data_IF_892696661197
#
_entry.id   IF_892696661197
#
_cell.length_a   1.000
_cell.length_b   1.000
_cell.length_c   1.000
_cell.angle_alpha   90.00
_cell.angle_beta   90.00
_cell.angle_gamma   90.00
#
_symmetry.space_group_name_H-M   'P 1'
#
loop_
_entity.id
_entity.type
_entity.pdbx_description
1 polymer ?
#
# COMPACT_ATOMS: atom_id res chain seq x y z
N UNK A 1 2.43 14.86 29.51
CA UNK A 1 3.62 15.33 28.17
C UNK A 1 3.62 14.36 26.94
N UNK A 2 2.65 14.29 26.36
CA UNK A 2 2.59 12.50 25.19
C UNK A 2 3.86 12.20 24.83
N UNK A 3 4.96 11.36 24.63
CA UNK A 3 5.29 11.12 23.97
C UNK A 3 5.12 10.40 22.50
N UNK A 4 5.59 11.44 21.52
CA UNK A 4 5.56 11.30 20.05
C UNK A 4 6.21 9.80 20.03
N UNK A 5 4.97 8.50 19.84
CA UNK A 5 5.48 7.61 18.83
C UNK A 5 5.79 7.57 17.45
N UNK A 6 6.96 7.32 17.24
CA UNK A 6 8.03 7.35 16.11
C UNK A 6 9.29 8.25 16.10
N UNK A 7 9.46 8.92 17.27
CA UNK A 7 10.87 9.56 17.07
C UNK A 7 12.07 8.55 17.51
N UNK A 8 12.65 8.47 15.95
CA UNK A 8 14.46 7.95 16.31
C UNK A 8 15.13 8.27 17.55
N UNK A 9 14.64 9.18 17.96
CA UNK A 9 15.78 9.99 19.10
C UNK A 9 14.88 10.89 19.51
N UNK A 10 15.03 11.08 21.08
CA UNK A 10 14.31 11.67 22.03
C UNK A 10 14.79 12.57 22.24
N UNK A 11 16.10 12.88 22.23
CA UNK A 11 17.24 14.37 22.55
C UNK A 11 18.17 14.62 20.95
N UNK A 12 17.77 16.54 20.88
CA UNK A 12 18.04 16.34 19.26
C UNK A 12 19.99 16.10 19.19
N UNK A 13 20.34 15.91 20.32
CA UNK A 13 22.06 15.62 20.32
C UNK A 13 22.56 13.95 20.72
N UNK A 14 21.34 13.39 20.32
CA UNK A 14 21.28 11.90 20.52
C UNK A 14 21.22 11.18 18.66
N UNK A 15 21.33 12.17 17.78
CA UNK A 15 20.78 11.84 16.58
C UNK A 15 22.02 11.94 16.03
N UNK A 16 22.93 10.79 16.44
CA UNK A 16 24.35 10.66 16.27
C UNK A 16 24.06 8.93 14.95
N UNK A 17 24.84 8.60 13.83
CA UNK A 17 24.92 7.78 13.62
C UNK A 17 25.21 6.54 14.44
N UNK A 18 26.09 6.36 15.01
CA UNK A 18 26.67 5.13 15.86
C UNK A 18 25.24 5.03 17.31
N UNK A 19 24.50 5.97 17.72
CA UNK A 19 23.04 6.00 18.44
C UNK A 19 22.01 5.35 17.50
N UNK A 20 21.88 6.08 16.54
CA UNK A 20 20.99 5.22 15.68
C UNK A 20 20.62 3.46 15.25
N UNK A 21 22.28 3.34 15.02
CA UNK A 21 22.53 2.06 14.58
C UNK A 21 22.67 1.33 15.67
N UNK A 22 22.41 1.50 17.14
CA UNK A 22 22.80 0.52 18.41
C UNK A 22 21.25 0.73 18.60
N UNK A 23 20.88 1.33 18.32
CA UNK A 23 18.95 1.53 18.77
C UNK A 23 18.63 -0.22 18.42
N UNK A 24 17.82 -1.02 19.96
CA UNK A 24 17.37 -1.99 19.54
C UNK A 24 15.38 -2.07 18.88
N UNK A 25 15.38 -0.43 19.12
CA UNK A 25 14.07 -0.43 18.42
C UNK A 25 14.31 0.26 17.16
N UNK A 26 15.13 1.01 16.31
CA UNK A 26 15.03 1.33 15.44
C UNK A 26 15.46 0.22 14.18
N UNK A 27 14.46 0.01 13.09
CA UNK A 27 14.86 -1.26 11.88
C UNK A 27 15.19 0.49 11.11
N UNK A 28 16.23 0.47 10.39
CA UNK A 28 16.85 1.19 9.51
C UNK A 28 16.07 1.21 8.32
N UNK A 29 15.13 2.74 7.92
CA UNK A 29 14.12 2.22 7.08
C UNK A 29 14.93 2.20 5.36
N UNK A 30 13.94 0.92 4.89
CA UNK A 30 14.62 -0.03 3.83
C UNK A 30 14.21 1.03 3.00
N UNK A 31 15.75 1.18 2.36
CA UNK A 31 15.93 2.92 1.14
C UNK A 31 15.94 2.28 0.25
N UNK A 32 14.76 1.91 -0.83
CA UNK A 32 14.96 1.79 -2.53
C UNK A 32 15.56 2.41 -3.30
N UNK A 33 15.81 3.82 -3.20
CA UNK A 33 16.32 4.72 -4.09
C UNK A 33 15.05 4.89 -4.09
N UNK A 34 14.87 5.86 -5.88
CA UNK A 34 14.13 6.65 -6.15
C UNK A 34 13.26 5.29 -7.08
N UNK A 35 11.59 5.91 -7.17
CA UNK A 35 10.67 5.11 -8.21
C UNK A 35 10.48 5.83 -9.65
N UNK A 36 12.05 5.82 -9.85
CA UNK A 36 11.92 6.03 -11.55
C UNK A 36 12.27 6.02 -12.55
N UNK A 37 12.18 4.30 -12.77
CA UNK A 37 12.43 3.12 -13.78
C UNK A 37 11.07 3.38 -14.36
N UNK A 38 11.14 3.98 -15.33
CA UNK A 38 10.19 3.75 -16.45
C UNK A 38 10.01 2.15 -16.87
N UNK A 39 8.78 1.59 -17.08
CA UNK A 39 7.83 0.10 -17.44
C UNK A 39 8.04 0.50 -18.94
N UNK A 40 8.56 0.14 -20.23
CA UNK A 40 8.63 -0.11 -21.49
C UNK A 40 7.35 -0.10 -21.73
N UNK A 41 6.14 -1.21 -21.10
CA UNK A 41 4.97 -1.71 -21.50
C UNK A 41 4.35 -0.64 -21.59
N UNK A 42 4.02 -0.49 -20.06
CA UNK A 42 3.29 0.39 -19.40
C UNK A 42 3.29 1.60 -18.61
N UNK A 43 4.64 2.57 -19.31
CA UNK A 43 4.77 3.80 -18.90
C UNK A 43 4.75 4.28 -17.33
N UNK A 44 4.50 2.63 -16.31
CA UNK A 44 4.74 3.08 -14.75
C UNK A 44 6.03 3.00 -14.16
N UNK A 45 6.10 4.13 -13.21
CA UNK A 45 7.01 4.65 -12.87
C UNK A 45 7.27 2.83 -11.41
N UNK A 46 8.99 2.88 -11.44
CA UNK A 46 9.02 1.62 -10.98
C UNK A 46 10.52 1.60 -9.80
N UNK A 47 10.45 0.94 -8.91
CA UNK A 47 12.28 0.94 -8.38
C UNK A 47 12.71 -0.05 -8.75
N UNK A 48 13.98 -0.26 -9.06
CA UNK A 48 15.57 -1.24 -9.68
C UNK A 48 14.98 -2.19 -9.10
N UNK A 49 14.78 -2.26 -7.88
CA UNK A 49 14.54 -3.94 -7.25
C UNK A 49 13.84 -4.65 -7.47
N UNK A 50 12.71 -4.42 -8.06
CA UNK A 50 11.31 -4.61 -9.07
C UNK A 50 11.51 -5.47 -9.63
N UNK A 51 12.90 -5.14 -10.46
CA UNK A 51 13.15 -5.80 -12.10
C UNK A 51 13.23 -7.38 -11.66
N UNK A 52 13.34 -7.99 -12.52
CA UNK A 52 13.91 -9.19 -12.50
C UNK A 52 15.52 -9.26 -12.58
N UNK A 53 16.30 -10.12 -11.98
CA UNK A 53 17.84 -10.10 -11.75
C UNK A 53 18.39 -10.04 -13.27
N UNK A 54 17.40 -10.64 -14.52
CA UNK A 54 17.98 -10.36 -16.19
C UNK A 54 17.90 -9.26 -16.38
N UNK A 55 16.67 -8.67 -16.01
CA UNK A 55 16.41 -6.94 -16.44
C UNK A 55 17.09 -5.78 -15.76
N UNK A 56 17.64 -6.03 -14.53
CA UNK A 56 17.59 -4.89 -13.83
C UNK A 56 18.83 -3.81 -14.39
N UNK A 57 19.72 -4.51 -15.27
CA UNK A 57 20.60 -3.80 -15.49
C UNK A 57 20.56 -3.29 -17.37
N UNK A 58 19.33 -3.68 -17.51
CA UNK A 58 18.49 -3.16 -18.85
C UNK A 58 18.46 -1.77 -19.12
N UNK A 59 18.47 -0.82 -19.70
CA UNK A 59 18.13 0.34 -20.40
C UNK A 59 16.84 0.33 -20.27
N UNK A 60 16.08 -0.58 -20.58
CA UNK A 60 14.71 -0.48 -20.60
C UNK A 60 13.92 -1.79 -20.35
N UNK A 61 13.41 -1.90 -19.09
CA UNK A 61 12.93 -2.71 -18.52
C UNK A 61 11.18 -2.79 -18.30
N UNK A 62 11.10 -4.33 -18.68
CA UNK A 62 9.39 -4.48 -18.67
C UNK A 62 9.19 -5.29 -17.79
N UNK A 63 7.95 -5.01 -16.53
CA UNK A 63 8.26 -5.65 -15.16
C UNK A 63 6.96 -6.69 -14.89
N UNK A 64 7.33 -7.45 -14.78
CA UNK A 64 6.46 -8.50 -14.54
C UNK A 64 5.21 -8.29 -13.50
N UNK A 65 6.02 -8.07 -12.58
CA UNK A 65 4.80 -7.05 -11.53
C UNK A 65 3.82 -6.36 -12.13
N UNK A 66 4.24 -4.96 -13.25
CA UNK A 66 3.67 -3.91 -13.54
C UNK A 66 2.52 -4.50 -14.22
N UNK A 67 2.81 -5.02 -15.57
CA UNK A 67 2.08 -5.48 -16.38
C UNK A 67 2.09 -6.60 -17.25
N UNK A 68 2.40 -7.71 -16.16
CA UNK A 68 3.15 -8.90 -16.93
C UNK A 68 3.87 -9.22 -18.26
N UNK A 69 4.57 -8.06 -18.64
CA UNK A 69 5.11 -7.58 -19.66
C UNK A 69 4.19 -7.44 -20.78
N UNK A 70 3.02 -7.07 -20.61
CA UNK A 70 2.18 -6.23 -21.89
C UNK A 70 1.06 -7.14 -21.69
N UNK A 71 0.64 -8.20 -20.60
CA UNK A 71 -0.57 -8.91 -20.98
C UNK A 71 -1.76 -8.03 -19.76
N UNK A 72 -1.60 -7.19 -19.50
CA UNK A 72 -2.35 -6.96 -18.80
C UNK A 72 -2.46 -5.19 -18.79
N UNK A 73 -3.34 -4.73 -19.60
CA UNK A 73 -3.79 -3.48 -19.51
C UNK A 73 -4.55 -2.95 -18.78
N UNK A 74 -3.84 -2.05 -17.85
CA UNK A 74 -4.52 -1.25 -16.78
C UNK A 74 -5.71 -0.24 -16.93
N UNK A 75 -6.92 -0.22 -16.60
CA UNK A 75 -8.28 0.70 -17.25
C UNK A 75 -8.03 1.73 -16.93
N UNK A 76 -6.94 2.56 -16.42
CA UNK A 76 -6.68 3.90 -16.08
C UNK A 76 -6.20 4.04 -18.09
N UNK A 77 -5.67 3.28 -18.82
CA UNK A 77 -5.63 3.73 -19.83
C UNK A 77 -6.68 3.15 -21.42
N UNK A 78 -7.28 2.26 -20.90
CA UNK A 78 -8.51 1.60 -21.83
C UNK A 78 -9.38 2.98 -22.07
N UNK A 79 -9.65 2.70 -23.42
CA UNK A 79 -11.11 3.85 -24.16
C UNK A 79 -12.18 3.50 -22.78
N UNK A 80 -12.82 4.82 -23.21
CA UNK A 80 -13.68 4.76 -22.04
C UNK A 80 -14.19 4.51 -20.80
N UNK A 81 -13.00 4.58 -19.52
CA UNK A 81 -12.53 5.24 -18.79
C UNK A 81 -13.27 6.17 -17.97
N UNK A 82 -14.13 6.69 -17.11
CA UNK A 82 -14.17 7.98 -16.23
C UNK A 82 -13.06 8.20 -15.82
N UNK A 83 -12.73 9.45 -15.76
CA UNK A 83 -11.62 10.41 -15.28
C UNK A 83 -11.81 10.57 -13.85
N UNK A 84 -10.30 10.18 -13.38
CA UNK A 84 -10.26 10.48 -11.81
C UNK A 84 -11.22 11.54 -11.42
N UNK A 85 -12.14 11.32 -10.07
CA UNK A 85 -13.20 12.17 -9.91
C UNK A 85 -12.47 13.49 -9.47
N UNK A 86 -13.00 14.36 -9.92
CA UNK A 86 -12.61 15.95 -9.79
C UNK A 86 -12.65 16.05 -8.03
N UNK A 87 -13.47 15.73 -7.31
CA UNK A 87 -12.88 15.78 -5.63
C UNK A 87 -12.45 15.08 -5.07
N UNK A 88 -11.97 13.93 -5.66
CA UNK A 88 -10.99 13.44 -5.01
C UNK A 88 -9.56 13.54 -5.27
N UNK A 89 -9.43 14.59 -6.42
CA UNK A 89 -8.15 15.29 -7.10
C UNK A 89 -7.86 16.39 -6.33
N UNK A 90 -8.96 17.33 -5.56
CA UNK A 90 -9.25 17.76 -4.64
C UNK A 90 -8.65 18.02 -3.87
N UNK A 91 -8.81 16.96 -3.51
CA UNK A 91 -8.38 16.64 -1.99
C UNK A 91 -6.68 15.84 -1.85
N UNK A 92 -6.42 15.63 -2.90
CA UNK A 92 -5.42 14.59 -2.86
C UNK A 92 -3.66 15.57 -3.32
N UNK A 93 -4.60 16.71 -4.13
CA UNK A 93 -4.02 17.87 -4.58
C UNK A 93 -3.62 19.60 -4.08
N UNK A 94 -4.91 19.52 -3.36
CA UNK A 94 -5.17 20.56 -2.58
C UNK A 94 -4.67 21.12 -1.14
N UNK A 95 -4.75 22.48 -1.07
CA UNK A 95 -4.59 22.96 0.39
C UNK A 95 -5.53 23.72 1.22
N UNK A 96 -6.72 23.24 1.05
CA UNK A 96 -7.20 23.64 1.81
C UNK A 96 -7.62 22.69 3.23
N UNK A 97 -8.09 23.13 4.29
CA UNK A 97 -7.98 22.64 5.52
C UNK A 97 -8.34 21.08 5.57
N UNK A 98 -9.70 21.09 4.23
CA UNK A 98 -10.11 19.64 4.35
C UNK A 98 -9.05 18.65 3.43
N UNK A 99 -8.39 19.11 2.66
CA UNK A 99 -7.24 18.82 1.52
C UNK A 99 -6.19 18.04 2.71
N UNK A 100 -5.80 18.99 3.39
CA UNK A 100 -4.73 18.23 4.63
C UNK A 100 -5.28 17.75 5.41
N UNK A 101 -6.34 17.62 5.85
CA UNK A 101 -7.17 16.48 6.90
C UNK A 101 -6.94 14.78 6.27
N UNK A 102 -7.55 15.17 4.90
CA UNK A 102 -7.19 13.94 4.19
C UNK A 102 -6.15 13.39 3.41
N UNK A 103 -5.22 14.20 3.45
CA UNK A 103 -3.65 13.67 3.10
C UNK A 103 -3.28 12.79 4.70
N UNK A 104 -3.39 13.73 5.61
CA UNK A 104 -2.69 12.93 6.99
C UNK A 104 -3.60 11.75 7.31
N UNK A 105 -4.87 11.94 7.35
CA UNK A 105 -5.21 10.39 7.55
C UNK A 105 -5.46 9.51 6.08
N UNK A 106 -4.96 9.53 5.00
CA UNK A 106 -5.08 8.95 3.62
C UNK A 106 -4.81 7.13 4.07
N UNK A 107 -3.94 7.31 5.32
CA UNK A 107 -3.97 5.63 5.52
C UNK A 107 -5.03 4.59 6.32
N UNK A 108 -5.32 5.51 7.24
CA UNK A 108 -6.63 5.61 7.90
C UNK A 108 -7.81 5.31 6.49
N UNK A 109 -7.97 6.47 5.85
CA UNK A 109 -9.28 6.34 5.06
C UNK A 109 -9.03 4.88 3.76
N UNK A 110 -8.07 5.00 3.55
CA UNK A 110 -7.54 3.77 2.95
C UNK A 110 -8.39 2.25 3.62
N UNK A 111 -7.69 2.08 4.91
CA UNK A 111 -7.82 0.75 5.67
C UNK A 111 -9.14 0.79 5.77
N UNK A 112 -10.22 2.16 6.11
CA UNK A 112 -11.62 1.93 6.20
C UNK A 112 -12.55 1.47 5.03
N UNK A 113 -12.28 2.05 3.87
CA UNK A 113 -12.68 1.68 2.58
C UNK A 113 -12.09 0.02 2.37
N UNK A 114 -11.15 -0.36 2.30
CA UNK A 114 -10.44 -1.97 2.13
C UNK A 114 -11.56 -2.76 3.04
N UNK A 115 -11.65 -2.33 4.21
CA UNK A 115 -12.54 -3.25 5.05
C UNK A 115 -14.06 -3.32 4.68
N UNK A 116 -14.53 -2.08 4.04
CA UNK A 116 -16.02 -1.64 3.75
C UNK A 116 -16.07 -2.98 2.10
N UNK A 117 -15.60 -2.71 1.50
CA UNK A 117 -15.05 -3.25 0.03
C UNK A 117 -14.92 -4.43 -0.01
N UNK A 118 -14.45 -5.43 1.04
CA UNK A 118 -14.79 -6.83 1.67
C UNK A 118 -16.12 -6.94 1.49
N UNK A 119 -16.67 -7.21 0.35
CA UNK A 119 -18.19 -8.06 0.55
C UNK A 119 -18.57 -9.47 1.22
N UNK A 120 -18.16 -9.35 2.14
CA UNK A 120 -17.92 -10.80 3.56
C UNK A 120 -18.99 -11.03 3.09
N UNK A 121 -19.76 -12.16 2.26
CA UNK A 121 -20.50 -13.09 2.38
C UNK A 121 -20.67 -13.87 3.66
N UNK A 122 -21.19 -13.45 4.64
CA UNK A 122 -20.93 -14.72 6.17
C UNK A 122 -21.51 -15.50 5.70
N UNK A 123 -21.20 -16.38 6.02
CA UNK A 123 -21.59 -17.94 5.63
C UNK A 123 -22.07 -18.45 7.18
N UNK A 124 -23.62 -18.17 7.44
CA UNK A 124 -23.55 -18.37 8.48
C UNK A 124 -24.40 -19.80 9.25
N UNK A 125 -24.00 -20.96 8.46
CA UNK A 125 -23.97 -22.07 8.57
C UNK A 125 -23.13 -22.72 9.71
N UNK A 126 -22.00 -21.81 10.40
CA UNK A 126 -21.40 -22.27 11.39
C UNK A 126 -21.84 -21.33 12.67
N UNK A 127 -23.17 -21.09 12.42
CA UNK A 127 -23.58 -20.39 13.82
C UNK A 127 -24.47 -21.20 14.24
N UNK A 128 -23.60 -21.84 15.18
CA UNK A 128 -24.28 -23.10 16.29
C UNK A 128 -24.90 -22.20 17.24
N UNK A 129 -26.08 -22.32 18.24
CA UNK A 129 -27.03 -22.12 19.23
C UNK A 129 -26.33 -21.47 20.17
N UNK A 130 -25.46 -21.87 20.60
CA UNK A 130 -24.57 -21.92 21.72
C UNK A 130 -23.36 -21.44 21.98
N UNK A 131 -23.05 -20.22 22.45
CA UNK A 131 -21.99 -19.08 22.68
C UNK A 131 -20.87 -19.22 23.15
N UNK A 132 -20.09 -20.21 23.10
CA UNK A 132 -19.35 -20.39 24.09
C UNK A 132 -17.75 -20.21 22.50
N UNK A 133 -17.03 -19.70 22.62
CA UNK A 133 -16.14 -19.52 21.60
C UNK A 133 -14.78 -19.77 21.82
N UNK A 134 -14.46 -20.95 21.70
CA UNK A 134 -13.46 -21.66 21.72
C UNK A 134 -12.05 -20.90 20.87
N UNK A 135 -10.67 -20.66 21.81
CA UNK A 135 -9.82 -19.77 20.98
C UNK A 135 -9.22 -20.14 20.23
N UNK A 136 -8.95 -21.23 19.45
CA UNK A 136 -8.77 -22.10 18.48
C UNK A 136 -9.44 -21.75 16.83
N UNK A 137 -10.78 -21.50 16.90
CA UNK A 137 -11.43 -22.00 15.30
C UNK A 137 -10.97 -20.63 14.40
N UNK A 138 -10.05 -20.39 13.79
CA UNK A 138 -9.80 -19.81 12.45
C UNK A 138 -11.18 -19.55 11.53
N UNK A 139 -11.52 -18.27 11.81
CA UNK A 139 -13.06 -17.92 11.03
C UNK A 139 -12.49 -18.22 9.59
N UNK A 140 -12.75 -19.05 8.76
CA UNK A 140 -12.21 -19.41 7.54
C UNK A 140 -13.21 -18.25 6.44
N UNK A 141 -12.43 -17.56 6.21
CA UNK A 141 -12.54 -16.23 4.67
C UNK A 141 -12.54 -17.03 4.00
N UNK A 142 -13.41 -17.90 3.24
CA UNK A 142 -13.51 -17.89 2.14
C UNK A 142 -13.23 -16.92 1.03
N UNK A 143 -12.67 -16.68 0.55
CA UNK A 143 -12.10 -15.78 -0.63
C UNK A 143 -12.71 -16.07 -1.63
N UNK A 144 -14.31 -16.16 -2.48
CA UNK A 144 -14.26 -15.62 -3.77
C UNK A 144 -13.29 -15.72 -4.84
N UNK A 145 -13.51 -16.62 -5.28
CA UNK A 145 -12.49 -16.99 -6.85
C UNK A 145 -13.29 -15.62 -7.78
N UNK A 146 -12.53 -14.36 -8.26
CA UNK A 146 -12.70 -13.94 -8.97
C UNK A 146 -13.00 -14.69 -10.47
N UNK A 147 -14.37 -14.71 -11.11
CA UNK A 147 -14.45 -15.48 -12.10
C UNK A 147 -14.25 -14.25 -13.35
N UNK A 148 -12.79 -14.51 -14.00
CA UNK A 148 -13.12 -13.84 -15.32
C UNK A 148 -14.18 -13.74 -16.43
#
# INVERSE_FOLDING_TARGET
>A
MVGLRGKAVMVPADNTEERIRSSPRWTVPHNLGECNRNCQSCGALHWTVESTVKDCHLPSISFSSCCQKNQVTLPAFAEGVKPFPERLQQLFTGNDAQARNFQSLLRMYNNSVSFTLLGAKIDNSVRGKDGTSDPGTRQRVRVPAVKS
#
